data_IF_719111666587
#
_entry.id   IF_719111666587
#
_cell.length_a   1.000
_cell.length_b   1.000
_cell.length_c   1.000
_cell.angle_alpha   90.00
_cell.angle_beta   90.00
_cell.angle_gamma   90.00
#
_symmetry.space_group_name_H-M   'P 1'
#
loop_
_entity.id
_entity.type
_entity.pdbx_description
1 polymer ?
#
# COMPACT_ATOMS: atom_id res chain seq x y z
N UNK A 1 14.79 -30.87 3.63
CA UNK A 1 15.98 -29.95 2.66
C UNK A 1 16.61 -29.20 3.49
N UNK A 2 17.87 -29.40 3.62
CA UNK A 2 19.08 -28.88 4.55
C UNK A 2 18.90 -27.60 4.77
N UNK A 3 17.98 -26.48 4.11
CA UNK A 3 17.70 -25.23 4.43
C UNK A 3 16.74 -24.84 5.21
N UNK A 4 15.86 -26.12 5.94
CA UNK A 4 14.88 -26.51 7.05
C UNK A 4 15.67 -26.32 7.95
N UNK A 5 16.88 -27.30 8.39
CA UNK A 5 17.57 -27.72 9.04
C UNK A 5 18.52 -26.86 9.56
N UNK A 6 18.79 -25.66 9.02
CA UNK A 6 19.85 -24.80 9.32
C UNK A 6 19.23 -23.80 10.16
N UNK A 7 17.89 -23.52 10.08
CA UNK A 7 17.13 -22.44 10.93
C UNK A 7 16.54 -23.11 12.30
N UNK A 8 16.65 -24.44 12.45
CA UNK A 8 16.13 -25.06 13.57
C UNK A 8 17.13 -24.42 14.64
N UNK A 9 16.67 -24.12 15.90
CA UNK A 9 17.63 -24.28 17.22
C UNK A 9 18.12 -25.16 17.44
N UNK A 10 19.70 -25.39 17.22
CA UNK A 10 20.55 -26.21 17.65
C UNK A 10 21.30 -26.45 18.85
N UNK A 11 21.14 -27.21 20.05
CA UNK A 11 21.56 -27.66 21.04
C UNK A 11 22.80 -27.12 21.45
N UNK A 12 22.87 -26.19 22.18
CA UNK A 12 24.92 -26.14 22.01
C UNK A 12 25.24 -26.72 23.32
N UNK A 13 26.36 -27.21 23.40
CA UNK A 13 26.74 -27.88 24.01
C UNK A 13 28.30 -27.42 24.58
N UNK A 14 27.99 -26.91 26.05
CA UNK A 14 29.04 -26.47 27.07
C UNK A 14 29.97 -27.87 27.58
N UNK A 15 30.13 -28.74 26.74
CA UNK A 15 30.98 -29.52 27.56
C UNK A 15 32.19 -29.04 26.87
N UNK A 16 33.53 -29.18 28.13
CA UNK A 16 34.56 -28.65 27.99
C UNK A 16 35.82 -30.53 27.36
N UNK A 17 36.03 -29.69 26.91
CA UNK A 17 37.34 -31.04 25.75
C UNK A 17 37.72 -31.42 27.09
N UNK A 18 38.36 -32.79 27.67
CA UNK A 18 39.31 -32.92 28.81
C UNK A 18 39.57 -34.28 28.95
N UNK A 19 40.40 -34.50 30.02
CA UNK A 19 40.74 -36.04 30.35
C UNK A 19 40.14 -36.96 30.12
N UNK A 20 38.95 -37.05 29.77
CA UNK A 20 38.04 -38.48 29.46
C UNK A 20 38.18 -38.57 27.99
N UNK A 21 38.49 -37.16 27.09
CA UNK A 21 38.40 -37.53 24.94
C UNK A 21 39.57 -38.04 24.94
N UNK A 22 41.03 -38.02 25.40
CA UNK A 22 42.04 -38.62 24.83
C UNK A 22 42.26 -40.19 25.05
N UNK A 23 40.91 -40.93 25.27
CA UNK A 23 41.01 -42.20 25.30
C UNK A 23 40.27 -42.81 23.68
N UNK A 24 41.11 -41.60 22.82
CA UNK A 24 40.10 -42.73 21.43
C UNK A 24 39.48 -42.20 20.98
N UNK A 25 38.93 -42.18 18.99
CA UNK A 25 37.18 -41.78 18.67
C UNK A 25 36.74 -43.64 18.52
N UNK A 26 36.15 -43.57 19.81
CA UNK A 26 35.34 -44.91 20.07
C UNK A 26 34.93 -45.23 21.62
N UNK A 27 35.49 -44.91 22.43
CA UNK A 27 35.00 -44.35 23.62
C UNK A 27 33.32 -43.99 24.31
N UNK A 28 32.35 -44.57 24.32
CA UNK A 28 31.04 -43.30 24.28
C UNK A 28 31.28 -42.77 25.63
N UNK A 29 30.92 -41.39 25.29
CA UNK A 29 30.86 -40.64 26.37
C UNK A 29 29.42 -40.67 26.50
N UNK A 30 29.67 -40.79 28.49
CA UNK A 30 28.28 -41.33 29.26
C UNK A 30 26.63 -40.13 28.97
N UNK A 31 26.09 -40.34 28.81
CA UNK A 31 25.08 -39.90 28.68
C UNK A 31 24.56 -39.13 29.14
N UNK A 32 24.44 -39.40 30.78
CA UNK A 32 24.51 -38.69 31.92
C UNK A 32 25.32 -37.28 32.20
N UNK A 33 26.62 -37.72 31.47
CA UNK A 33 27.83 -36.46 31.24
C UNK A 33 26.97 -35.08 30.42
N UNK A 34 26.91 -35.94 29.21
CA UNK A 34 26.13 -35.37 28.15
C UNK A 34 24.95 -34.13 28.58
N UNK A 35 23.64 -34.93 28.96
CA UNK A 35 22.29 -34.08 29.32
C UNK A 35 23.08 -32.99 30.51
N UNK A 36 24.40 -32.89 31.02
CA UNK A 36 24.35 -31.96 32.05
C UNK A 36 25.11 -30.46 31.23
N UNK A 37 25.75 -31.10 30.50
CA UNK A 37 26.54 -29.95 29.74
C UNK A 37 25.54 -29.36 28.47
N UNK A 38 24.91 -30.23 27.65
CA UNK A 38 23.97 -29.98 26.48
C UNK A 38 22.67 -29.20 26.67
N UNK A 39 22.67 -28.11 26.53
CA UNK A 39 21.75 -27.14 26.77
C UNK A 39 20.93 -27.00 25.36
N UNK A 40 19.50 -27.83 25.60
CA UNK A 40 18.54 -28.00 24.38
C UNK A 40 17.94 -26.25 24.15
N UNK A 41 17.83 -26.16 23.37
CA UNK A 41 17.19 -24.44 22.95
C UNK A 41 15.95 -24.70 23.10
N UNK A 42 14.74 -23.61 23.65
CA UNK A 42 13.23 -23.90 23.76
C UNK A 42 12.78 -24.01 21.99
N UNK A 43 11.79 -24.53 21.95
CA UNK A 43 11.48 -24.79 20.55
C UNK A 43 10.85 -23.31 20.02
N UNK A 44 11.47 -23.01 19.13
CA UNK A 44 11.20 -21.80 17.95
C UNK A 44 9.66 -22.17 17.92
N UNK A 45 9.31 -21.10 17.71
CA UNK A 45 7.62 -20.81 17.06
C UNK A 45 7.47 -21.38 15.94
N UNK A 46 6.22 -22.75 15.34
CA UNK A 46 6.43 -22.78 14.04
C UNK A 46 6.53 -21.71 12.91
N UNK A 47 7.20 -22.45 11.72
CA UNK A 47 7.39 -21.53 11.21
C UNK A 47 5.52 -21.12 9.76
N UNK A 48 6.24 -19.99 9.26
CA UNK A 48 4.67 -19.56 9.14
C UNK A 48 3.97 -20.24 7.65
N UNK A 49 5.39 -20.83 7.07
CA UNK A 49 5.14 -22.07 5.99
C UNK A 49 4.68 -23.51 6.12
N UNK A 50 4.52 -23.76 7.52
CA UNK A 50 4.15 -25.18 8.01
C UNK A 50 3.06 -25.71 6.90
N UNK A 51 2.29 -24.78 6.78
CA UNK A 51 0.63 -24.97 5.84
C UNK A 51 1.11 -25.67 4.14
N UNK A 52 2.47 -25.11 4.38
CA UNK A 52 2.66 -24.82 2.40
C UNK A 52 3.57 -25.93 2.14
N UNK A 53 3.19 -27.27 0.99
CA UNK A 53 4.03 -28.41 0.75
C UNK A 53 5.59 -28.19 -0.06
N UNK A 54 4.83 -26.72 -0.91
CA UNK A 54 6.04 -26.54 -2.07
C UNK A 54 6.86 -25.36 -1.86
N UNK A 55 6.51 -24.77 -0.98
CA UNK A 55 6.92 -23.54 -0.42
C UNK A 55 7.74 -23.13 0.74
N UNK A 56 9.27 -22.46 0.76
CA UNK A 56 10.20 -22.22 2.22
C UNK A 56 10.21 -21.09 1.78
N UNK A 57 9.41 -20.09 2.96
CA UNK A 57 9.72 -18.35 3.33
C UNK A 57 10.81 -18.49 4.17
N UNK A 58 11.95 -16.94 3.25
CA UNK A 58 13.02 -17.09 4.28
C UNK A 58 12.23 -15.97 5.61
N UNK A 59 12.43 -16.17 6.73
CA UNK A 59 11.79 -14.95 8.04
C UNK A 59 12.67 -14.31 8.34
N UNK A 60 14.00 -14.34 7.84
CA UNK A 60 15.41 -13.29 8.08
C UNK A 60 14.90 -12.03 7.48
N UNK A 61 14.90 -10.43 8.13
CA UNK A 61 14.81 -9.35 8.27
C UNK A 61 15.95 -8.91 7.24
N UNK A 62 15.89 -8.06 6.20
CA UNK A 62 16.43 -7.37 5.18
C UNK A 62 17.21 -6.09 6.14
N UNK A 63 18.26 -6.15 6.47
CA UNK A 63 18.98 -4.82 6.79
C UNK A 63 18.60 -3.69 5.66
N UNK A 64 19.00 -3.66 4.44
CA UNK A 64 18.70 -2.86 3.98
C UNK A 64 17.53 -2.12 3.18
N UNK A 65 16.12 -3.16 3.20
CA UNK A 65 14.95 -2.52 3.41
C UNK A 65 14.21 -1.69 4.71
N UNK A 66 14.94 -2.34 5.64
CA UNK A 66 14.87 -2.04 7.30
C UNK A 66 15.23 -0.13 7.15
N UNK A 67 15.64 0.15 6.38
CA UNK A 67 16.80 1.51 5.93
C UNK A 67 15.24 2.59 5.14
N UNK A 68 14.77 1.63 4.57
CA UNK A 68 13.33 2.39 3.83
C UNK A 68 12.34 2.39 4.62
N UNK A 69 12.22 1.41 5.54
CA UNK A 69 10.84 1.89 5.97
C UNK A 69 10.61 2.76 7.45
N UNK A 70 9.22 3.13 7.62
CA UNK A 70 9.53 3.70 8.47
C UNK A 70 9.28 3.19 9.94
N UNK A 71 10.24 4.03 10.50
CA UNK A 71 10.54 3.64 11.83
C UNK A 71 9.25 3.59 13.28
N UNK A 72 8.14 4.73 12.87
CA UNK A 72 7.43 4.40 14.35
C UNK A 72 6.06 5.56 13.37
N UNK A 73 5.09 4.96 13.56
CA UNK A 73 4.10 5.66 13.16
C UNK A 73 3.82 7.53 12.60
N UNK A 74 3.40 7.72 12.19
CA UNK A 74 3.56 9.15 11.89
C UNK A 74 1.89 9.84 12.38
N UNK A 75 2.05 11.03 13.39
CA UNK A 75 1.10 11.65 13.76
C UNK A 75 0.10 11.87 12.66
N UNK A 76 -1.35 12.27 12.08
CA UNK A 76 -2.25 11.57 13.44
C UNK A 76 -2.43 10.06 13.26
N UNK A 77 -2.04 9.59 12.77
CA UNK A 77 -2.37 8.12 12.70
C UNK A 77 -2.28 7.20 13.60
N UNK A 78 -3.78 6.36 14.21
CA UNK A 78 -3.37 5.72 15.65
C UNK A 78 -3.02 4.04 14.81
N UNK A 79 -3.26 4.17 13.90
CA UNK A 79 -3.31 2.28 13.26
C UNK A 79 -2.09 2.22 12.31
N UNK A 80 -1.11 1.47 12.13
CA UNK A 80 -0.58 0.46 10.79
C UNK A 80 -1.35 0.31 9.27
N UNK A 81 -2.53 0.06 9.78
CA UNK A 81 -3.14 -0.35 8.68
C UNK A 81 -3.87 0.81 8.09
N UNK A 82 -4.29 1.88 8.43
CA UNK A 82 -4.85 2.89 8.13
C UNK A 82 -3.70 3.84 7.28
N UNK A 83 -2.42 3.97 8.10
CA UNK A 83 -0.95 4.16 7.40
C UNK A 83 -0.94 4.12 6.30
N UNK A 84 -0.31 2.61 6.40
CA UNK A 84 -0.06 1.88 5.26
C UNK A 84 -1.15 2.04 4.03
N UNK A 85 -2.35 1.77 3.44
CA UNK A 85 -3.67 2.11 2.93
C UNK A 85 -3.47 3.46 2.54
N UNK A 86 -3.07 4.65 3.21
CA UNK A 86 -3.29 5.88 2.53
C UNK A 86 -1.80 5.71 2.01
N UNK A 87 -0.78 5.77 2.21
CA UNK A 87 0.54 5.50 1.34
C UNK A 87 0.51 5.21 0.15
N UNK A 88 -0.24 3.94 -0.08
CA UNK A 88 0.07 2.51 -1.06
C UNK A 88 -0.50 3.58 -2.59
N UNK A 89 -1.16 4.51 -2.12
CA UNK A 89 -1.81 5.34 -3.90
C UNK A 89 -0.47 6.18 -4.50
N UNK A 90 -0.05 5.85 -5.87
CA UNK A 90 1.08 6.72 -6.11
C UNK A 90 0.45 8.28 -6.44
N UNK A 91 1.16 9.22 -6.24
CA UNK A 91 0.76 10.37 -6.90
C UNK A 91 0.98 11.19 -8.23
N UNK A 92 2.21 10.22 -8.47
CA UNK A 92 2.55 10.73 -9.87
C UNK A 92 2.06 10.49 -11.55
N UNK A 93 2.35 11.35 -12.24
CA UNK A 93 1.58 11.40 -13.67
C UNK A 93 1.79 10.34 -14.26
N UNK A 94 2.77 9.34 -14.44
CA UNK A 94 2.92 7.94 -14.80
C UNK A 94 1.50 7.12 -14.43
N UNK A 95 1.05 7.07 -13.02
CA UNK A 95 0.19 6.08 -12.32
C UNK A 95 -1.48 6.49 -12.32
N UNK A 96 -1.67 7.86 -12.74
CA UNK A 96 -3.11 8.99 -13.02
C UNK A 96 -2.99 9.90 -14.15
N UNK A 97 -4.00 10.04 -14.22
CA UNK A 97 -4.40 10.81 -15.69
C UNK A 97 -3.90 12.15 -14.95
N UNK A 98 -3.84 12.98 -16.22
CA UNK A 98 -3.55 14.79 -16.12
C UNK A 98 -4.13 15.39 -15.34
N UNK A 99 -6.01 14.94 -15.15
CA UNK A 99 -6.93 15.51 -14.34
C UNK A 99 -7.04 14.98 -13.29
N UNK A 100 -6.91 14.12 -12.69
CA UNK A 100 -6.54 13.66 -11.47
C UNK A 100 -5.30 14.17 -10.72
N UNK A 101 -4.30 14.01 -11.62
CA UNK A 101 -2.47 14.71 -10.83
C UNK A 101 -2.99 16.10 -10.30
N UNK A 102 -3.34 16.60 -11.19
CA UNK A 102 -3.67 18.44 -10.87
C UNK A 102 -4.79 18.15 -9.87
N UNK A 103 -5.45 17.63 -9.45
CA UNK A 103 -6.86 17.53 -8.10
C UNK A 103 -5.73 16.77 -7.10
N UNK A 104 -5.23 16.06 -7.10
CA UNK A 104 -4.85 15.35 -6.12
C UNK A 104 -3.16 15.59 -5.63
N UNK A 105 -2.95 16.61 -6.59
CA UNK A 105 -1.14 17.46 -5.68
C UNK A 105 -1.72 19.11 -6.06
N UNK A 106 -3.18 19.23 -5.79
CA UNK A 106 -3.60 20.57 -5.36
C UNK A 106 -3.17 21.41 -3.92
N UNK A 107 -2.30 22.20 -3.53
CA UNK A 107 -2.38 22.50 -2.12
C UNK A 107 -3.76 23.03 -1.73
N UNK A 108 -4.08 22.99 -0.40
CA UNK A 108 -5.24 23.31 0.67
C UNK A 108 -5.43 24.71 0.35
N UNK A 109 -4.36 25.70 0.34
CA UNK A 109 -4.18 26.94 0.48
C UNK A 109 -3.43 27.47 -0.74
N UNK A 110 -4.25 28.58 -1.71
CA UNK A 110 -3.51 29.35 -3.10
C UNK A 110 -3.70 30.40 -2.68
N UNK A 111 -2.44 31.71 -2.40
CA UNK A 111 -2.42 32.80 -2.44
C UNK A 111 -1.97 33.50 -3.91
N UNK A 112 -2.48 34.81 -4.46
CA UNK A 112 -2.13 34.99 -5.49
C UNK A 112 -0.69 35.87 -5.41
N UNK A 113 0.17 36.22 -6.04
CA UNK A 113 1.22 36.83 -5.80
C UNK A 113 1.20 38.06 -6.48
N UNK A 114 1.90 39.08 -5.14
CA UNK A 114 1.36 40.68 -5.51
C UNK A 114 0.20 41.12 -5.51
N UNK A 115 -0.59 40.44 -4.63
CA UNK A 115 -1.96 41.12 -4.23
C UNK A 115 -1.93 40.65 -2.09
N UNK A 116 -2.46 42.25 -1.82
CA UNK A 116 -2.22 41.48 -0.44
C UNK A 116 -3.28 41.17 0.29
N UNK A 117 -3.41 40.27 1.07
CA UNK A 117 -4.01 39.44 1.86
C UNK A 117 -4.74 40.27 3.14
N UNK A 118 -6.18 40.38 2.30
CA UNK A 118 -6.50 41.05 3.60
C UNK A 118 -6.93 40.00 4.55
N UNK A 119 -7.99 40.66 5.92
CA UNK A 119 -8.11 39.75 6.99
C UNK A 119 -9.64 39.42 6.18
N UNK A 120 -10.39 38.27 7.11
CA UNK A 120 -11.44 37.72 6.90
C UNK A 120 -12.32 38.53 7.32
N UNK A 121 -13.61 39.40 6.91
CA UNK A 121 -14.29 40.34 7.31
C UNK A 121 -15.31 39.23 7.67
N UNK A 122 -16.37 39.60 8.67
CA UNK A 122 -17.45 38.43 9.55
C UNK A 122 -18.47 38.20 8.40
N UNK A 123 -18.76 38.86 7.43
CA UNK A 123 -19.63 38.47 6.70
C UNK A 123 -19.62 37.81 5.62
N UNK A 124 -17.98 37.38 5.08
CA UNK A 124 -17.69 36.68 4.05
C UNK A 124 -17.44 35.42 4.79
N UNK A 125 -17.28 35.35 5.76
CA UNK A 125 -17.24 33.54 6.99
C UNK A 125 -18.20 31.97 6.30
N UNK A 126 -19.29 33.43 5.95
CA UNK A 126 -20.74 32.23 5.73
C UNK A 126 -21.37 32.53 4.53
N UNK A 127 -20.60 32.77 3.20
CA UNK A 127 -21.23 31.94 1.91
C UNK A 127 -21.13 31.03 1.63
N UNK A 128 -22.06 30.32 1.86
CA UNK A 128 -22.36 28.92 1.09
C UNK A 128 -21.85 28.84 -0.36
N UNK A 129 -21.09 28.55 -0.81
CA UNK A 129 -20.36 28.48 -1.97
C UNK A 129 -21.96 27.61 -3.04
N UNK A 130 -22.22 28.38 -3.58
CA UNK A 130 -22.99 27.62 -4.70
C UNK A 130 -22.07 27.66 -6.06
N UNK A 131 -21.96 26.50 -6.32
CA UNK A 131 -21.62 26.30 -7.60
C UNK A 131 -21.57 26.57 -9.17
N UNK A 132 -21.73 27.72 -9.11
CA UNK A 132 -21.94 28.53 -10.58
C UNK A 132 -20.83 27.93 -11.58
N UNK A 133 -21.93 27.18 -12.45
CA UNK A 133 -21.02 27.01 -13.77
C UNK A 133 -19.97 27.80 -14.14
N UNK A 134 -18.91 27.17 -14.75
CA UNK A 134 -17.91 28.20 -14.77
C UNK A 134 -18.29 28.81 -15.80
N UNK A 135 -18.41 30.23 -16.03
CA UNK A 135 -17.65 31.52 -16.64
C UNK A 135 -16.30 31.02 -17.29
N UNK A 136 -16.21 30.86 -18.50
CA UNK A 136 -15.07 30.87 -19.12
C UNK A 136 -14.83 31.86 -19.42
N UNK A 137 -14.10 33.09 -19.02
CA UNK A 137 -13.33 34.35 -19.54
C UNK A 137 -12.10 34.56 -19.02
N UNK A 138 -11.18 34.42 -19.98
CA UNK A 138 -9.97 34.70 -20.38
C UNK A 138 -8.77 34.31 -19.07
N UNK A 139 -7.75 33.97 -19.73
CA UNK A 139 -6.55 34.09 -19.80
C UNK A 139 -5.83 32.79 -20.40
N UNK A 140 -5.63 33.40 -21.90
CA UNK A 140 -5.43 32.96 -23.01
C UNK A 140 -3.81 33.27 -22.72
N UNK A 141 -2.91 32.04 -22.74
CA UNK A 141 -2.02 31.60 -22.95
C UNK A 141 -1.80 31.33 -24.73
N UNK A 142 -1.48 32.30 -25.63
CA UNK A 142 -0.85 32.00 -26.72
C UNK A 142 -0.37 31.01 -27.13
N UNK A 143 -0.65 29.79 -27.97
CA UNK A 143 -0.29 28.85 -29.13
C UNK A 143 -1.04 29.43 -30.19
N UNK A 144 -0.46 29.92 -30.76
CA UNK A 144 -1.25 30.20 -32.83
C UNK A 144 -0.44 28.76 -33.05
N UNK A 145 -1.55 27.70 -33.62
CA UNK A 145 -1.81 27.32 -34.43
C UNK A 145 -2.97 27.19 -35.23
N UNK A 146 -3.91 27.47 -35.91
CA UNK A 146 -4.76 27.35 -36.87
C UNK A 146 -4.38 25.74 -37.57
N UNK A 147 -5.44 24.66 -37.38
CA UNK A 147 -5.78 23.63 -38.10
C UNK A 147 -7.61 23.56 -37.93
N UNK A 148 -8.38 23.80 -38.91
CA UNK A 148 -9.86 23.78 -38.70
C UNK A 148 -10.66 22.05 -38.92
N UNK A 149 -11.51 22.10 -37.99
CA UNK A 149 -12.59 20.63 -38.08
C UNK A 149 -13.54 20.91 -37.53
N UNK A 150 -14.43 21.68 -37.35
CA UNK A 150 -15.25 22.00 -36.91
C UNK A 150 -16.53 20.95 -37.96
N UNK A 151 -17.02 19.82 -37.31
CA UNK A 151 -18.33 19.71 -37.53
C UNK A 151 -18.01 17.84 -37.61
N UNK A 152 -18.55 17.27 -36.47
CA UNK A 152 -18.74 15.33 -36.23
C UNK A 152 -18.48 15.03 -35.06
N UNK A 153 -18.99 15.38 -33.90
CA UNK A 153 -19.05 14.99 -32.61
C UNK A 153 -20.58 14.96 -31.59
N UNK A 154 -21.42 15.49 -31.66
CA UNK A 154 -22.74 15.78 -30.94
C UNK A 154 -24.23 14.94 -31.44
N UNK A 155 -23.50 13.35 -32.17
CA UNK A 155 -24.90 12.62 -32.97
C UNK A 155 -24.73 11.74 -31.68
N UNK A 156 -23.84 11.47 -31.01
CA UNK A 156 -24.02 10.03 -30.36
C UNK A 156 -24.19 9.55 -28.72
N UNK A 157 -24.52 10.61 -28.04
CA UNK A 157 -24.75 10.71 -26.64
C UNK A 157 -26.27 10.47 -26.39
N UNK A 158 -27.15 11.05 -27.14
CA UNK A 158 -28.41 10.84 -26.89
C UNK A 158 -28.82 9.29 -27.12
N UNK A 159 -27.91 8.85 -28.34
CA UNK A 159 -29.17 7.49 -28.12
C UNK A 159 -28.88 6.31 -27.05
N UNK A 160 -27.83 6.92 -26.20
CA UNK A 160 -27.79 5.41 -25.01
C UNK A 160 -28.58 5.52 -23.70
N UNK A 161 -29.07 6.49 -23.64
CA UNK A 161 -29.78 7.32 -22.29
C UNK A 161 -31.25 5.89 -22.45
N UNK A 162 -31.80 6.12 -23.72
CA UNK A 162 -33.28 5.27 -24.32
C UNK A 162 -32.94 3.95 -24.25
N UNK A 163 -31.95 3.37 -24.54
CA UNK A 163 -31.67 1.95 -24.24
C UNK A 163 -32.19 1.34 -22.97
N UNK A 164 -31.27 2.20 -22.37
CA UNK A 164 -31.55 1.40 -20.69
C UNK A 164 -32.61 1.71 -20.09
N UNK A 165 -33.85 2.74 -20.13
CA UNK A 165 -35.06 2.52 -19.90
C UNK A 165 -35.83 1.28 -20.66
N UNK A 166 -35.37 1.23 -21.69
CA UNK A 166 -36.42 0.22 -22.07
C UNK A 166 -36.37 -1.16 -21.82
N UNK A 167 -34.31 -1.39 -21.49
CA UNK A 167 -34.44 -2.64 -20.66
C UNK A 167 -34.97 -2.39 -19.45
N UNK A 168 -35.16 -1.36 -18.46
CA UNK A 168 -35.77 -1.45 -17.46
C UNK A 168 -37.34 -1.79 -17.37
N UNK A 169 -38.11 -1.47 -18.11
CA UNK A 169 -39.25 -1.58 -18.48
C UNK A 169 -39.85 -2.93 -18.96
N UNK A 170 -38.88 -3.71 -19.55
CA UNK A 170 -39.06 -4.88 -19.99
C UNK A 170 -38.94 -5.94 -18.82
N UNK A 171 -37.68 -5.41 -17.86
CA UNK A 171 -37.60 -6.45 -16.76
C UNK A 171 -38.85 -6.42 -15.73
N UNK A 172 -39.11 -5.05 -15.08
CA UNK A 172 -40.70 -4.93 -14.88
C UNK A 172 -41.86 -5.59 -14.92
N UNK A 173 -41.57 -5.62 -16.47
CA UNK A 173 -43.29 -6.39 -16.89
C UNK A 173 -43.18 -7.85 -16.69
N UNK A 174 -41.78 -8.40 -16.75
CA UNK A 174 -41.50 -10.14 -17.22
C UNK A 174 -41.91 -10.30 -15.24
N UNK A 175 -41.36 -9.76 -13.93
CA UNK A 175 -41.73 -9.86 -12.99
C UNK A 175 -43.32 -9.78 -12.40
N UNK A 176 -44.14 -9.29 -12.95
CA UNK A 176 -45.51 -8.82 -12.60
C UNK A 176 -46.18 -10.53 -13.53
N UNK A 177 -46.26 -11.16 -14.29
CA UNK A 177 -46.55 -11.85 -14.82
C UNK A 177 -46.47 -13.57 -14.29
N UNK A 178 -45.61 -13.38 -13.10
CA UNK A 178 -45.34 -14.82 -12.14
C UNK A 178 -46.37 -14.71 -11.18
#
# INVERSE_FOLDING_TARGET
>A
SDIIDHDRPKAIDLSLPGWGEWAGSGVPVNKRKKRKFLIQPKPAPPRRDVHLHHVIINEKADQKISEHRVCDLPFPFADVEQFETLVQQPLGREWNPETAYRRLNQPKIRTRIGVRIEPLDKQDVFFKRHHSKQDNSSLDFDLSNNDEDKSTANVEQDSLFDNEQSQKKKFKRKQKMN
#
